data_IF_686035999281
#
_entry.id   IF_686035999281
#
_cell.length_a   1.000
_cell.length_b   1.000
_cell.length_c   1.000
_cell.angle_alpha   90.00
_cell.angle_beta   90.00
_cell.angle_gamma   90.00
#
_symmetry.space_group_name_H-M   'P 1'
#
loop_
_entity.id
_entity.type
_entity.pdbx_description
1 polymer ?
#
# COMPACT_ATOMS: atom_id res chain seq x y z
N UNK A 1 -14.65 -2.68 -10.32
CA UNK A 1 -13.35 -2.74 -9.17
C UNK A 1 -14.27 -3.79 -8.20
N UNK A 2 -13.59 -5.08 -7.68
CA UNK A 2 -14.58 -6.28 -7.14
C UNK A 2 -14.24 -5.71 -5.43
N UNK A 3 -14.21 -5.44 -4.35
CA UNK A 3 -13.69 -5.75 -3.14
C UNK A 3 -13.15 -7.30 -2.91
N UNK A 4 -12.42 -7.03 -2.16
CA UNK A 4 -12.01 -8.08 -1.12
C UNK A 4 -11.99 -8.01 0.11
N UNK A 5 -12.26 -9.30 0.93
CA UNK A 5 -12.27 -9.26 2.15
C UNK A 5 -11.01 -8.74 2.61
N UNK A 6 -10.96 -7.93 3.51
CA UNK A 6 -9.96 -7.10 3.82
C UNK A 6 -8.65 -8.36 4.55
N UNK A 7 -9.24 -9.50 4.80
CA UNK A 7 -8.36 -10.48 5.93
C UNK A 7 -7.57 -11.14 4.32
N UNK A 8 -8.06 -10.53 3.23
CA UNK A 8 -7.15 -11.80 2.15
C UNK A 8 -5.69 -10.86 2.25
N UNK A 9 -5.45 -9.47 2.20
CA UNK A 9 -4.39 -8.98 2.02
C UNK A 9 -3.54 -8.59 3.47
N UNK A 10 -3.91 -8.78 4.43
CA UNK A 10 -2.89 -9.07 5.59
C UNK A 10 -1.65 -9.91 5.68
N UNK A 11 -2.17 -11.38 4.99
CA UNK A 11 -1.07 -12.74 5.18
C UNK A 11 -0.29 -11.82 3.72
N UNK A 12 -0.46 -11.43 2.46
CA UNK A 12 0.21 -11.03 1.64
C UNK A 12 0.92 -9.91 1.63
N UNK A 13 1.14 -8.91 2.96
CA UNK A 13 1.97 -8.16 2.95
C UNK A 13 2.96 -8.29 4.12
N UNK A 14 2.29 -9.32 5.07
CA UNK A 14 3.01 -10.14 6.05
C UNK A 14 4.15 -10.58 5.53
N UNK A 15 4.18 -11.62 4.45
CA UNK A 15 4.90 -12.28 3.40
C UNK A 15 5.71 -11.50 2.74
N UNK A 16 5.76 -10.36 2.11
CA UNK A 16 6.00 -9.66 1.28
C UNK A 16 6.96 -8.98 1.98
N UNK A 17 6.90 -8.26 3.58
CA UNK A 17 7.78 -7.58 4.44
C UNK A 17 8.40 -8.47 5.05
N UNK A 18 8.28 -9.63 5.33
CA UNK A 18 9.11 -10.65 5.57
C UNK A 18 10.06 -10.83 5.04
N UNK A 19 9.75 -11.39 3.64
CA UNK A 19 10.83 -11.64 2.26
C UNK A 19 11.78 -10.82 1.70
N UNK A 20 10.69 -9.23 2.08
CA UNK A 20 11.47 -8.13 1.68
C UNK A 20 12.88 -7.64 2.80
N UNK A 21 12.40 -7.54 4.02
CA UNK A 21 12.63 -7.08 5.27
C UNK A 21 13.16 -7.44 6.51
N UNK A 22 12.27 -8.75 6.42
CA UNK A 22 12.69 -9.39 7.72
C UNK A 22 13.97 -9.52 8.78
N UNK A 23 15.02 -9.61 8.22
CA UNK A 23 16.19 -9.07 9.36
C UNK A 23 16.28 -7.77 9.75
N UNK A 24 15.13 -6.87 9.10
CA UNK A 24 15.31 -5.55 9.88
C UNK A 24 14.10 -5.43 10.67
N UNK A 25 12.65 -5.48 10.28
CA UNK A 25 11.67 -5.50 11.20
C UNK A 25 11.70 -6.80 12.04
N UNK A 26 12.59 -7.74 12.14
CA UNK A 26 12.01 -8.89 12.94
C UNK A 26 10.77 -9.93 12.34
N UNK A 27 10.08 -10.52 13.95
CA UNK A 27 8.64 -10.30 13.64
C UNK A 27 7.65 -9.76 13.53
N UNK A 28 6.71 -9.44 12.73
CA UNK A 28 5.66 -8.35 11.82
C UNK A 28 4.60 -9.21 11.85
N UNK A 29 3.70 -8.25 12.28
CA UNK A 29 2.20 -8.34 12.26
C UNK A 29 1.70 -7.20 11.39
N UNK A 30 0.55 -7.82 10.16
CA UNK A 30 -0.22 -7.04 9.77
C UNK A 30 -1.29 -6.40 10.11
N UNK A 31 -1.86 -5.54 10.54
CA UNK A 31 -3.64 -5.41 10.77
C UNK A 31 -3.80 -4.52 9.58
N UNK A 32 -5.42 -4.40 9.27
CA UNK A 32 -6.03 -3.81 8.23
C UNK A 32 -7.05 -2.91 9.51
N UNK A 33 -6.63 -1.57 9.61
CA UNK A 33 -6.97 -0.17 10.08
C UNK A 33 -7.78 1.13 9.56
N UNK A 34 -8.49 1.40 9.88
CA UNK A 34 -9.19 3.15 9.35
C UNK A 34 -8.33 3.64 10.43
N UNK A 35 -7.29 4.66 9.78
CA UNK A 35 -7.03 5.42 10.45
C UNK A 35 -6.87 7.07 10.08
N UNK A 36 -6.79 8.11 11.00
CA UNK A 36 -6.99 9.46 10.78
C UNK A 36 -5.30 10.09 9.89
N UNK A 37 -5.80 10.31 8.29
CA UNK A 37 -4.85 11.01 7.33
C UNK A 37 -4.41 12.07 8.14
N UNK A 38 -4.39 13.01 8.94
CA UNK A 38 -3.99 13.43 9.92
C UNK A 38 -2.68 13.13 11.19
N UNK A 39 -3.29 12.08 11.35
CA UNK A 39 -2.22 11.23 11.96
C UNK A 39 -0.63 10.46 11.60
N UNK A 40 -0.52 10.75 10.52
CA UNK A 40 0.23 9.84 9.23
C UNK A 40 1.59 10.67 8.59
N UNK A 41 2.34 10.64 8.89
CA UNK A 41 3.39 11.26 8.54
C UNK A 41 4.18 10.28 7.23
N UNK A 42 5.34 11.12 6.84
CA UNK A 42 5.80 10.58 5.89
C UNK A 42 7.78 10.46 5.76
N UNK A 43 8.63 9.72 5.27
CA UNK A 43 10.07 10.57 5.33
C UNK A 43 10.31 11.08 3.67
N UNK A 44 9.03 11.16 3.13
CA UNK A 44 8.63 12.02 1.87
C UNK A 44 8.38 13.31 2.25
N UNK A 45 8.92 14.82 1.84
CA UNK A 45 8.29 15.50 1.95
C UNK A 45 7.78 16.42 0.63
N UNK A 46 7.95 15.74 -0.85
CA UNK A 46 8.22 16.21 -1.73
C UNK A 46 7.29 15.10 -2.89
N UNK A 47 5.78 15.00 -3.84
CA UNK A 47 5.66 13.82 -4.49
C UNK A 47 5.69 14.23 -5.72
N UNK A 48 6.07 13.27 -6.50
CA UNK A 48 5.99 13.76 -8.33
C UNK A 48 4.79 13.53 -8.35
N UNK A 49 4.13 14.87 -9.66
CA UNK A 49 2.71 15.23 -9.73
C UNK A 49 1.98 14.16 -10.36
N UNK A 50 2.83 13.44 -11.27
CA UNK A 50 2.20 12.63 -11.91
C UNK A 50 1.85 11.28 -11.02
N UNK A 51 2.40 10.47 -10.66
CA UNK A 51 1.60 9.70 -9.79
C UNK A 51 0.56 9.70 -8.85
N UNK A 52 0.86 11.32 -8.13
CA UNK A 52 -0.36 11.99 -7.37
C UNK A 52 -1.75 12.31 -7.92
N UNK A 53 -1.47 12.71 -9.35
CA UNK A 53 -3.18 12.52 -10.59
C UNK A 53 -3.28 11.38 -10.26
N UNK A 54 -2.50 10.27 -10.98
CA UNK A 54 -3.02 8.84 -10.43
C UNK A 54 -3.91 8.39 -9.63
N UNK A 55 -2.89 9.02 -8.08
CA UNK A 55 -3.90 8.56 -6.92
C UNK A 55 -5.04 9.13 -6.84
N UNK A 56 -5.34 10.31 -7.03
CA UNK A 56 -6.26 11.32 -7.59
C UNK A 56 -7.67 10.48 -8.25
N UNK A 57 -7.17 10.00 -9.77
CA UNK A 57 -8.02 8.92 -10.31
C UNK A 57 -8.68 8.06 -9.52
N UNK A 58 -7.47 7.03 -9.02
CA UNK A 58 -8.05 6.11 -8.08
C UNK A 58 -8.80 5.79 -7.28
N UNK A 59 -8.75 7.34 -6.49
CA UNK A 59 -9.79 7.34 -5.91
C UNK A 59 -10.98 8.11 -6.09
N UNK A 60 -10.96 8.76 -7.21
CA UNK A 60 -12.24 9.23 -7.84
C UNK A 60 -12.67 7.49 -8.36
N UNK A 61 -12.00 6.63 -8.89
CA UNK A 61 -12.69 5.31 -9.23
C UNK A 61 -13.00 4.09 -8.37
N UNK A 62 -12.81 4.40 -6.74
CA UNK A 62 -12.94 3.99 -5.65
C UNK A 62 -14.56 4.34 -5.00
N UNK A 63 -14.63 5.83 -5.41
CA UNK A 63 -15.89 6.55 -5.01
C UNK A 63 -16.98 6.30 -5.97
N UNK A 64 -16.49 6.39 -7.35
CA UNK A 64 -17.27 5.93 -8.10
C UNK A 64 -18.48 4.43 -8.06
N UNK A 65 -16.89 3.54 -7.58
CA UNK A 65 -17.63 1.88 -7.77
C UNK A 65 -18.50 1.66 -5.84
N UNK A 66 -18.31 2.80 -5.14
CA UNK A 66 -19.38 2.80 -3.91
C UNK A 66 -18.44 1.92 -2.44
N UNK A 67 -17.17 1.87 -2.65
CA UNK A 67 -15.79 0.80 -2.65
C UNK A 67 -15.63 2.00 -1.54
N UNK A 68 -14.92 1.81 -0.12
CA UNK A 68 -14.18 2.60 0.82
C UNK A 68 -13.08 2.86 0.46
N UNK A 69 -12.00 3.92 0.55
CA UNK A 69 -11.05 4.40 -0.25
C UNK A 69 -10.06 3.39 0.14
N UNK A 70 -8.95 2.93 -0.56
CA UNK A 70 -7.81 1.44 -0.69
C UNK A 70 -8.87 0.69 0.14
N UNK A 71 -9.44 0.05 0.42
CA UNK A 71 -9.81 -1.31 0.75
C UNK A 71 -9.07 -1.97 -0.18
N UNK A 72 -8.92 -3.14 -0.57
CA UNK A 72 -7.93 -4.31 -0.69
C UNK A 72 -9.38 -4.41 -2.52
N UNK A 73 -8.33 -3.92 -3.46
CA UNK A 73 -9.41 -4.54 -4.69
C UNK A 73 -8.94 -5.47 -5.59
N UNK A 74 -10.16 -5.94 -6.81
CA UNK A 74 -9.22 -6.85 -7.84
C UNK A 74 -9.88 -5.64 -9.22
N UNK A 75 -9.52 -4.93 -9.68
CA UNK A 75 -9.15 -4.16 -11.12
C UNK A 75 -9.87 -4.97 -12.11
N UNK A 76 -10.94 -5.71 -12.17
CA UNK A 76 -11.27 -6.11 -13.37
C UNK A 76 -11.78 -7.50 -13.17
N UNK A 77 -11.68 -8.64 -14.20
CA UNK A 77 -12.26 -9.96 -14.10
C UNK A 77 -11.24 -10.61 -12.93
N UNK A 78 -11.61 -11.51 -12.15
CA UNK A 78 -11.10 -12.27 -11.14
C UNK A 78 -10.41 -12.96 -11.33
N UNK A 79 -10.05 -13.63 -12.76
CA UNK A 79 -8.65 -14.04 -13.26
C UNK A 79 -7.20 -13.23 -13.58
N UNK A 80 -7.87 -12.03 -14.10
CA UNK A 80 -6.79 -11.34 -15.01
C UNK A 80 -6.49 -9.62 -14.61
N UNK A 81 -7.23 -9.04 -13.57
CA UNK A 81 -7.35 -8.52 -12.86
C UNK A 81 -6.31 -7.77 -12.28
N UNK A 82 -5.52 -6.81 -12.20
CA UNK A 82 -4.73 -6.12 -11.04
C UNK A 82 -5.33 -6.44 -9.91
N UNK A 83 -4.71 -6.59 -8.79
CA UNK A 83 -4.54 -6.84 -7.31
C UNK A 83 -4.23 -5.08 -6.90
N UNK A 84 -4.91 -4.33 -6.27
CA UNK A 84 -4.78 -2.97 -5.99
C UNK A 84 -4.62 -3.25 -4.26
N UNK A 85 -3.60 -3.13 -4.01
CA UNK A 85 -3.63 -2.98 -2.37
C UNK A 85 -3.52 -1.42 -1.68
N UNK A 86 -4.12 -1.45 -0.61
CA UNK A 86 -3.81 -0.20 -0.02
C UNK A 86 -2.96 0.55 0.60
N UNK A 87 -2.62 1.84 1.03
CA UNK A 87 -1.47 1.95 1.66
C UNK A 87 -0.64 1.03 2.51
N UNK A 88 0.48 1.21 3.02
CA UNK A 88 1.15 0.57 4.05
C UNK A 88 2.05 1.40 4.76
N UNK A 89 0.97 1.06 6.53
CA UNK A 89 1.76 2.07 7.53
C UNK A 89 2.63 1.14 8.45
N UNK A 90 3.67 1.68 8.99
CA UNK A 90 4.08 1.47 10.29
C UNK A 90 3.93 2.20 11.39
N UNK A 91 3.77 1.13 12.34
CA UNK A 91 3.37 1.57 13.75
C UNK A 91 4.53 1.93 14.78
N UNK A 92 5.34 2.81 13.81
CA UNK A 92 6.44 3.48 14.65
C UNK A 92 6.33 3.58 16.30
N UNK A 93 7.16 4.06 17.00
CA UNK A 93 7.21 4.76 18.92
C UNK A 93 6.82 5.74 18.62
N UNK A 94 7.07 6.90 17.61
CA UNK A 94 7.36 8.01 17.43
C UNK A 94 5.45 8.53 16.48
N UNK A 95 4.91 7.26 16.33
CA UNK A 95 3.31 7.19 15.55
C UNK A 95 3.39 6.69 14.15
N UNK A 96 2.47 6.83 13.31
CA UNK A 96 2.40 6.14 11.65
C UNK A 96 2.77 6.88 11.17
N UNK A 97 4.12 5.89 9.95
CA UNK A 97 4.68 6.57 9.53
C UNK A 97 4.79 5.24 7.84
N UNK A 98 4.26 6.26 6.66
CA UNK A 98 3.83 5.27 5.52
C UNK A 98 5.02 5.38 5.06
N UNK A 99 4.83 4.17 4.83
CA UNK A 99 5.97 2.91 4.18
C UNK A 99 5.58 2.70 2.55
N UNK A 100 3.89 3.14 2.04
CA UNK A 100 3.61 2.73 0.79
C UNK A 100 2.75 3.64 0.84
N UNK A 101 2.58 3.97 -0.73
CA UNK A 101 0.89 4.70 -0.44
C UNK A 101 1.01 6.13 -0.44
N UNK A 102 2.13 7.49 -0.02
CA UNK A 102 1.99 8.22 0.19
C UNK A 102 1.03 9.18 -1.11
N UNK A 103 1.38 8.78 -2.11
CA UNK A 103 0.64 9.85 -2.99
C UNK A 103 -0.98 9.14 -2.80
N UNK A 104 -1.40 8.37 -2.68
CA UNK A 104 -2.90 7.99 -2.32
C UNK A 104 -3.21 8.71 -1.02
N UNK A 105 -2.53 8.58 0.29
CA UNK A 105 -2.85 9.43 1.59
C UNK A 105 -2.62 10.73 1.10
N UNK A 106 -2.44 11.39 0.16
CA UNK A 106 -2.29 12.50 0.08
C UNK A 106 -3.16 12.88 -0.97
N UNK A 107 -3.42 12.37 -1.96
CA UNK A 107 -4.52 12.59 -2.44
C UNK A 107 -6.54 12.50 -1.80
N UNK A 108 -6.14 11.38 -0.59
CA UNK A 108 -7.32 11.48 0.13
C UNK A 108 -7.65 12.83 0.93
N UNK A 109 -6.17 12.82 1.52
CA UNK A 109 -6.38 14.39 2.45
C UNK A 109 -6.54 15.68 1.75
N UNK A 110 -6.14 15.57 0.59
CA UNK A 110 -6.24 16.51 -0.47
C UNK A 110 -8.21 16.99 -0.66
N UNK A 111 -8.57 15.90 -1.13
CA UNK A 111 -9.83 15.43 -1.21
C UNK A 111 -11.06 15.97 -0.24
N UNK A 112 -10.36 16.10 1.02
CA UNK A 112 -11.50 16.57 2.30
C UNK A 112 -11.43 14.61 2.88
N UNK A 113 -10.89 13.81 2.53
CA UNK A 113 -11.48 12.61 3.64
C UNK A 113 -10.27 13.03 4.65
N UNK A 114 -11.10 12.66 6.00
CA UNK A 114 -10.50 12.56 6.90
C UNK A 114 -9.82 11.01 8.03
N UNK A 115 -10.49 9.94 7.22
CA UNK A 115 -10.11 8.59 7.44
C UNK A 115 -10.03 8.00 6.20
N UNK A 116 -8.85 7.07 6.20
CA UNK A 116 -8.95 5.86 5.09
C UNK A 116 -8.11 4.43 5.73
N UNK A 117 -8.80 3.58 5.09
CA UNK A 117 -8.54 2.24 5.30
C UNK A 117 -6.61 1.76 4.94
N UNK A 118 -6.27 1.95 6.11
CA UNK A 118 -4.51 1.54 5.81
C UNK A 118 -3.85 -0.03 6.21
N UNK A 119 -3.37 -0.86 5.86
CA UNK A 119 -2.85 -2.16 6.87
C UNK A 119 -1.39 -1.45 7.82
N UNK A 120 -1.54 -2.11 8.39
CA UNK A 120 -0.98 -1.23 9.67
C UNK A 120 0.36 -2.47 9.92
N UNK A 121 1.79 -2.64 9.54
CA UNK A 121 2.26 -3.10 10.17
C UNK A 121 3.31 -2.81 11.21
N UNK A 122 3.22 -4.00 12.48
CA UNK A 122 3.58 -3.87 13.91
C UNK A 122 4.66 -5.35 13.74
N UNK A 123 5.86 -4.34 14.02
CA UNK A 123 7.19 -4.96 13.79
C UNK A 123 7.78 -5.26 15.19
N UNK A 124 8.39 -6.24 15.42
CA UNK A 124 9.50 -6.72 16.75
C UNK A 124 10.36 -5.52 16.89
N UNK A 125 10.94 -5.10 15.59
CA UNK A 125 11.94 -4.15 15.78
C UNK A 125 11.78 -3.28 15.31
N UNK A 126 12.20 -1.92 15.96
CA UNK A 126 11.76 -0.71 15.04
C UNK A 126 13.04 -0.12 14.55
N UNK A 127 13.38 -0.27 13.31
CA UNK A 127 14.60 0.48 12.82
C UNK A 127 14.48 2.29 12.55
N UNK A 128 15.53 2.39 12.90
CA UNK A 128 15.02 4.49 12.54
C UNK A 128 14.73 4.82 11.22
N UNK A 129 14.16 5.60 10.86
CA UNK A 129 13.52 6.04 9.92
C UNK A 129 14.58 6.38 8.93
N UNK A 130 14.20 6.18 8.01
CA UNK A 130 15.29 6.86 6.49
C UNK A 130 15.64 7.97 6.39
N UNK A 131 14.75 9.26 7.08
CA UNK A 131 14.96 10.60 7.50
C UNK A 131 14.03 11.03 8.45
N UNK A 132 13.92 12.44 8.39
CA UNK A 132 13.20 12.89 9.73
C UNK A 132 11.98 12.87 8.81
N UNK A 133 10.75 12.20 9.75
CA UNK A 133 9.08 12.29 10.13
C UNK A 133 8.56 13.49 9.56
N UNK A 134 7.83 13.68 8.63
CA UNK A 134 7.17 14.74 7.83
C UNK A 134 5.56 14.66 8.00
N UNK A 135 4.34 15.49 8.95
CA UNK A 135 3.40 15.62 8.62
C UNK A 135 2.66 15.15 7.37
N UNK A 136 1.95 13.95 7.19
CA UNK A 136 1.43 14.20 5.85
C UNK A 136 0.63 15.52 5.18
N UNK A 137 0.31 16.07 6.26
CA UNK A 137 -0.60 17.51 5.74
C UNK A 137 0.51 18.48 5.00
N UNK A 138 1.81 18.57 5.45
CA UNK A 138 3.02 19.59 5.11
C UNK A 138 3.34 18.48 3.72
N UNK A 139 3.23 17.36 3.46
CA UNK A 139 3.62 17.12 2.10
C UNK A 139 2.91 17.48 1.01
N UNK A 140 3.78 18.18 0.09
CA UNK A 140 3.25 18.85 -1.32
C UNK A 140 3.47 18.07 -2.70
N UNK A 141 2.57 18.31 -3.65
CA UNK A 141 2.96 17.86 -4.86
C UNK A 141 4.42 19.05 -5.47
N UNK A 142 5.28 17.99 -6.13
CA UNK A 142 6.32 18.95 -6.12
C UNK A 142 6.02 19.53 -7.61
N UNK A 143 6.32 21.02 -7.69
CA UNK A 143 6.17 22.04 -8.98
C UNK A 143 7.17 21.37 -10.51
N UNK A 144 7.74 20.43 -10.52
CA UNK A 144 8.79 19.62 -11.48
C UNK A 144 8.32 18.35 -11.62
N UNK A 145 8.15 17.97 -13.36
CA UNK A 145 8.30 16.93 -13.44
C UNK A 145 9.21 16.37 -12.95
N UNK A 146 10.94 16.73 -12.73
CA UNK A 146 11.88 16.02 -12.98
C UNK A 146 12.04 15.72 -11.23
N UNK A 147 11.06 15.29 -10.13
CA UNK A 147 11.35 15.13 -9.05
C UNK A 147 10.89 13.09 -9.28
N UNK A 148 12.10 12.50 -9.95
CA UNK A 148 12.13 11.18 -10.01
C UNK A 148 13.57 10.73 -9.49
N UNK A 149 14.27 11.52 -8.78
CA UNK A 149 15.26 11.22 -7.83
C UNK A 149 14.46 11.07 -6.53
N UNK A 150 14.80 10.03 -6.17
CA UNK A 150 14.25 9.78 -4.64
C UNK A 150 15.18 9.94 -4.16
N UNK A 151 15.30 11.33 -3.64
CA UNK A 151 16.17 12.41 -2.59
C UNK A 151 17.28 11.24 -1.89
N UNK A 152 17.17 10.14 -2.05
CA UNK A 152 18.06 9.21 -0.87
C UNK A 152 18.50 7.90 -2.53
N UNK A 153 18.78 8.08 -3.61
CA UNK A 153 19.56 7.52 -4.31
C UNK A 153 21.35 7.88 -4.12
N UNK A 154 21.52 8.89 -3.63
CA UNK A 154 22.65 9.52 -3.34
C UNK A 154 23.25 8.95 -1.82
N UNK A 155 22.00 8.52 -1.00
CA UNK A 155 22.56 8.50 0.62
C UNK A 155 23.49 6.82 0.56
N UNK A 156 23.55 6.04 -0.01
CA UNK A 156 23.44 4.64 -0.04
C UNK A 156 23.58 4.12 0.79
N UNK A 157 21.50 4.05 1.33
CA UNK A 157 21.55 3.87 2.26
C UNK A 157 20.39 2.04 1.67
N UNK A 158 21.27 1.17 2.52
CA UNK A 158 20.43 0.03 2.13
C UNK A 158 19.03 -0.17 2.69
N UNK A 159 18.40 0.69 3.81
CA UNK A 159 17.04 0.63 4.85
C UNK A 159 16.39 1.30 3.66
N UNK A 160 16.44 1.97 1.98
CA UNK A 160 15.73 2.73 1.00
C UNK A 160 14.77 1.54 0.96
N UNK A 161 13.93 1.40 0.02
CA UNK A 161 12.93 0.57 0.06
C UNK A 161 12.44 0.81 -1.35
N UNK A 162 12.90 -0.21 -2.19
CA UNK A 162 12.53 -0.58 -4.05
C UNK A 162 10.97 -0.64 -4.05
N UNK A 163 10.33 -0.06 -4.44
CA UNK A 163 8.74 -0.04 -3.94
C UNK A 163 8.23 -1.12 -4.89
N UNK A 164 8.71 -1.07 -6.27
CA UNK A 164 8.26 -2.00 -7.52
C UNK A 164 8.44 -3.25 -6.94
N UNK A 165 9.78 -3.97 -6.66
CA UNK A 165 9.70 -5.44 -6.30
C UNK A 165 9.08 -5.52 -5.25
N UNK A 166 9.23 -4.89 -3.97
CA UNK A 166 8.22 -4.97 -2.92
C UNK A 166 6.67 -5.04 -2.88
N UNK A 167 6.35 -4.51 -3.86
CA UNK A 167 4.73 -4.19 -4.12
C UNK A 167 4.30 -5.16 -5.30
N UNK A 168 5.64 -5.77 -6.07
CA UNK A 168 5.17 -7.54 -6.84
C UNK A 168 5.18 -8.11 -6.13
N UNK A 169 6.02 -8.44 -5.11
CA UNK A 169 6.11 -9.72 -4.52
C UNK A 169 4.84 -9.37 -3.45
N UNK A 170 4.14 -8.36 -2.72
CA UNK A 170 3.21 -8.06 -2.13
C UNK A 170 1.72 -8.87 -2.90
N UNK A 171 1.92 -8.37 -4.12
CA UNK A 171 0.50 -8.76 -5.32
C UNK A 171 0.82 -10.00 -5.53
N UNK A 172 1.79 -10.67 -6.01
CA UNK A 172 1.97 -12.65 -6.06
C UNK A 172 1.42 -12.99 -4.89
N UNK A 173 1.89 -13.03 -3.43
CA UNK A 173 1.63 -13.30 -2.92
C UNK A 173 0.42 -13.69 -1.54
N UNK A 174 -0.56 -11.62 -2.42
CA UNK A 174 -1.80 -11.97 -2.40
C UNK A 174 -2.58 -12.83 -3.34
N UNK A 175 -2.32 -12.86 -4.46
CA UNK A 175 -2.74 -13.84 -5.62
C UNK A 175 -2.78 -15.11 -5.12
N UNK A 176 -1.65 -15.85 -4.84
CA UNK A 176 -1.55 -17.60 -4.05
C UNK A 176 -2.68 -17.56 -3.03
N UNK A 177 -2.58 -16.41 -2.28
CA UNK A 177 -3.41 -16.66 -0.61
C UNK A 177 -5.30 -16.43 -0.86
N UNK A 178 -5.52 -15.69 -2.11
CA UNK A 178 -6.72 -15.39 -3.11
C UNK A 178 -7.22 -16.72 -3.79
N UNK A 179 -6.29 -17.30 -4.55
CA UNK A 179 -6.51 -18.74 -5.19
C UNK A 179 -7.01 -19.81 -4.18
N UNK A 180 -5.92 -19.89 -2.95
CA UNK A 180 -6.22 -20.75 -2.01
C UNK A 180 -7.50 -20.78 -1.42
N UNK A 181 -7.87 -19.59 -1.05
CA UNK A 181 -9.27 -19.51 -0.43
C UNK A 181 -10.21 -19.67 -1.12
N UNK A 182 -10.37 -19.35 -2.22
CA UNK A 182 -11.12 -19.78 -3.62
C UNK A 182 -11.46 -21.53 -3.73
N UNK A 183 -10.02 -22.13 -3.18
CA UNK A 183 -10.22 -24.04 -3.79
C UNK A 183 -9.96 -23.98 -5.30
N UNK A 184 -9.84 -25.52 -5.05
CA UNK A 184 -9.70 -25.72 -6.55
C UNK A 184 -10.92 -25.09 -7.54
N UNK A 185 -10.88 -24.85 -8.49
CA UNK A 185 -11.48 -24.07 -9.82
C UNK A 185 -12.36 -25.61 -10.06
N UNK A 186 -13.38 -25.98 -9.80
CA UNK A 186 -13.96 -26.70 -10.06
C UNK A 186 -14.38 -26.61 -11.75
N UNK A 187 -13.76 -27.45 -12.44
CA UNK A 187 -13.97 -27.57 -13.74
C UNK A 187 -15.40 -27.95 -13.76
N UNK A 188 -16.26 -27.15 -14.71
CA UNK A 188 -17.11 -27.30 -15.50
C UNK A 188 -17.12 -28.80 -15.81
N UNK A 189 -17.56 -29.94 -15.10
CA UNK A 189 -17.71 -31.34 -16.04
C UNK A 189 -18.13 -31.18 -17.11
N UNK A 190 -17.36 -31.29 -18.22
CA UNK A 190 -17.77 -31.41 -19.69
C UNK A 190 -18.92 -32.18 -20.00
N UNK A 191 -20.31 -31.48 -20.18
CA UNK A 191 -21.38 -32.37 -20.34
C UNK A 191 -20.89 -33.30 -21.46
N UNK A 192 -20.64 -34.20 -21.40
CA UNK A 192 -20.55 -35.52 -22.96
C UNK A 192 -21.78 -35.48 -23.02
N UNK A 193 -22.23 -35.19 -23.60
CA UNK A 193 -23.58 -35.27 -25.21
C UNK A 193 -23.33 -36.67 -25.82
#
# INVERSE_FOLDING_TARGET
>A
MTPLSPDLAAPAWRQAVTDSWGDRFGAVEVTRERVELRSLSSVIELVAPEPYLSAQALLCAFTRAGIAPYLPVLAGPPSAGPLLLGPLVERHPDGLLILDGVHRCLAALRQGLETVWVSVLTAETHPPAAGSPVPLTEVTPSGSARTRTPLFRHTGNPDFRPTDVFLSRAQAAARREIERLRGPRRHPAESRD
#
